data_IF_071350861709
#
_entry.id   IF_071350861709
#
_cell.length_a   1.000
_cell.length_b   1.000
_cell.length_c   1.000
_cell.angle_alpha   90.00
_cell.angle_beta   90.00
_cell.angle_gamma   90.00
#
_symmetry.space_group_name_H-M   'P 1'
#
loop_
_entity.id
_entity.type
_entity.pdbx_description
1 polymer ?
#
# COMPACT_ATOMS: atom_id res chain seq x y z
N UNK A 1 31.79 2.09 1.58
CA UNK A 1 31.23 2.45 0.94
C UNK A 1 30.36 2.38 -0.24
N UNK A 2 29.41 1.73 -0.68
CA UNK A 2 28.39 1.52 -1.19
C UNK A 2 28.29 2.82 -2.63
N UNK A 3 29.25 2.46 -3.69
CA UNK A 3 29.38 3.60 -4.82
C UNK A 3 28.08 3.08 -5.37
N UNK A 4 26.72 4.56 -5.29
CA UNK A 4 25.78 4.23 -5.99
C UNK A 4 26.11 4.97 -7.52
N UNK A 5 27.18 4.08 -8.54
CA UNK A 5 27.13 4.92 -9.80
C UNK A 5 25.82 4.87 -10.74
N UNK A 6 24.65 4.77 -10.59
CA UNK A 6 23.79 4.62 -11.13
C UNK A 6 22.34 5.06 -10.66
N UNK A 7 21.36 6.19 -10.71
CA UNK A 7 20.08 6.42 -10.38
C UNK A 7 18.96 6.55 -11.22
N UNK A 8 17.89 6.41 -11.50
CA UNK A 8 16.94 6.34 -12.27
C UNK A 8 16.27 7.69 -12.18
N UNK A 9 15.52 8.35 -12.85
CA UNK A 9 14.72 9.75 -13.43
C UNK A 9 14.34 9.99 -11.76
N UNK A 10 14.09 8.95 -11.07
CA UNK A 10 13.74 9.72 -9.71
C UNK A 10 14.69 9.68 -8.09
N UNK A 11 15.87 9.95 -9.16
CA UNK A 11 16.95 9.52 -8.01
C UNK A 11 16.85 8.33 -7.12
N UNK A 12 16.40 7.17 -7.53
CA UNK A 12 16.42 6.03 -7.03
C UNK A 12 17.45 5.06 -7.20
N UNK A 13 17.60 3.84 -6.46
CA UNK A 13 18.45 3.29 -6.22
C UNK A 13 18.15 2.17 -7.37
N UNK A 14 18.89 1.37 -7.93
CA UNK A 14 18.10 0.78 -8.73
C UNK A 14 18.58 -0.93 -8.16
N UNK A 15 17.83 -1.98 -8.23
CA UNK A 15 17.57 -3.06 -7.33
C UNK A 15 18.45 -4.05 -8.05
N UNK A 16 19.50 -4.06 -9.27
CA UNK A 16 20.22 -4.39 -10.06
C UNK A 16 21.25 -4.07 -9.42
N UNK A 17 21.37 -2.95 -8.80
CA UNK A 17 22.60 -2.83 -8.55
C UNK A 17 22.91 -2.97 -6.73
N UNK A 18 21.80 -3.13 -6.44
CA UNK A 18 21.98 -3.92 -4.52
C UNK A 18 22.69 -5.27 -4.46
N UNK A 19 23.76 -5.28 -3.96
CA UNK A 19 24.45 -6.45 -2.92
C UNK A 19 23.38 -7.20 -3.10
N UNK A 20 22.21 -7.88 -3.04
CA UNK A 20 21.28 -8.52 -2.83
C UNK A 20 21.33 -10.00 -3.58
N UNK A 21 21.55 -8.68 -4.67
CA UNK A 21 21.04 -9.35 -6.26
C UNK A 21 22.49 -9.54 -6.87
N UNK A 22 23.82 -8.91 -6.46
CA UNK A 22 24.66 -9.23 -7.12
C UNK A 22 25.43 -10.51 -6.82
N UNK A 23 25.39 -10.81 -5.12
CA UNK A 23 25.91 -12.15 -4.30
C UNK A 23 24.77 -13.11 -4.33
N UNK A 24 23.58 -12.73 -4.88
CA UNK A 24 22.50 -13.87 -4.84
C UNK A 24 21.97 -14.42 -3.81
N UNK A 25 21.46 -13.31 -2.58
CA UNK A 25 20.94 -13.89 -1.58
C UNK A 25 19.53 -12.62 -1.22
N UNK A 26 19.32 -12.88 -2.50
CA UNK A 26 17.78 -12.06 -2.14
C UNK A 26 16.57 -12.98 -2.15
N UNK A 27 17.04 -14.31 -1.96
CA UNK A 27 15.35 -15.19 -1.22
C UNK A 27 16.42 -15.31 -0.02
N UNK A 28 17.44 -15.01 1.17
CA UNK A 28 17.59 -15.41 2.36
C UNK A 28 17.74 -14.43 3.27
N UNK A 29 16.89 -14.39 4.19
CA UNK A 29 16.44 -13.42 5.16
C UNK A 29 17.68 -13.11 6.09
N UNK A 30 18.74 -12.21 5.21
CA UNK A 30 19.90 -11.64 5.92
C UNK A 30 19.92 -11.26 7.49
N UNK A 31 19.26 -10.18 7.69
CA UNK A 31 18.99 -9.25 8.74
C UNK A 31 18.32 -10.61 10.05
N UNK A 32 17.63 -11.75 9.77
CA UNK A 32 17.52 -12.42 10.80
C UNK A 32 18.37 -13.26 11.22
N UNK A 33 19.15 -13.60 10.22
CA UNK A 33 20.87 -14.41 10.46
C UNK A 33 21.43 -13.77 10.80
N UNK A 34 21.47 -12.74 10.62
CA UNK A 34 22.45 -11.91 11.56
C UNK A 34 22.20 -11.65 12.62
N UNK A 35 20.54 -11.69 12.93
CA UNK A 35 20.00 -11.44 14.21
C UNK A 35 20.26 -12.75 15.43
N UNK A 36 20.78 -13.61 14.82
CA UNK A 36 21.08 -14.97 15.09
C UNK A 36 22.20 -14.90 15.42
N UNK A 37 23.22 -14.99 14.69
CA UNK A 37 24.65 -14.98 14.68
C UNK A 37 25.37 -13.75 15.74
N UNK A 38 24.46 -12.62 15.60
CA UNK A 38 24.59 -11.52 17.05
C UNK A 38 24.15 -12.24 18.60
N UNK A 39 23.07 -12.37 18.63
CA UNK A 39 23.03 -13.70 19.74
C UNK A 39 23.66 -14.57 19.90
N UNK A 40 23.81 -15.18 19.52
CA UNK A 40 25.25 -16.76 19.73
C UNK A 40 26.56 -15.71 20.65
N UNK A 41 27.03 -14.88 19.37
CA UNK A 41 28.53 -14.23 19.93
C UNK A 41 27.53 -13.15 21.61
N UNK A 42 26.66 -13.13 21.68
CA UNK A 42 26.51 -12.18 23.08
C UNK A 42 26.85 -13.46 24.12
N UNK A 43 25.73 -14.39 24.00
CA UNK A 43 25.75 -15.75 24.19
C UNK A 43 26.84 -16.47 24.80
N UNK A 44 27.58 -16.54 23.93
CA UNK A 44 29.23 -16.66 24.01
C UNK A 44 29.92 -15.89 25.11
N UNK A 45 29.55 -14.51 25.85
CA UNK A 45 30.77 -13.65 26.33
C UNK A 45 29.42 -13.38 27.59
N UNK A 46 28.49 -14.66 27.69
CA UNK A 46 27.88 -14.48 28.89
C UNK A 46 26.60 -13.83 28.91
N UNK A 47 26.29 -12.84 27.88
CA UNK A 47 24.86 -12.12 27.95
C UNK A 47 23.56 -12.89 28.18
N UNK A 48 22.45 -13.28 28.53
CA UNK A 48 21.77 -13.71 29.23
C UNK A 48 20.42 -12.99 28.39
N UNK A 49 20.24 -13.50 26.89
CA UNK A 49 19.09 -13.46 25.93
C UNK A 49 18.22 -14.22 25.76
N UNK A 50 17.12 -13.89 26.04
CA UNK A 50 16.03 -14.73 26.13
C UNK A 50 15.43 -15.29 24.49
N UNK A 51 15.43 -16.25 24.65
CA UNK A 51 14.90 -16.98 22.72
C UNK A 51 13.50 -15.83 22.58
N UNK A 52 13.10 -15.49 21.51
CA UNK A 52 12.30 -14.86 20.71
C UNK A 52 11.04 -15.55 20.88
N UNK A 53 10.02 -15.06 21.13
CA UNK A 53 8.87 -16.01 20.73
C UNK A 53 8.30 -16.07 19.49
N UNK A 54 9.12 -17.13 19.17
CA UNK A 54 8.38 -17.00 17.41
C UNK A 54 7.05 -17.35 17.19
N UNK A 55 5.84 -16.42 17.20
CA UNK A 55 4.46 -16.68 17.07
C UNK A 55 4.39 -15.81 15.41
N UNK A 56 3.97 -16.93 14.82
CA UNK A 56 3.56 -16.43 13.28
C UNK A 56 2.47 -15.65 13.46
N UNK A 57 2.89 -14.15 13.31
CA UNK A 57 1.81 -13.64 12.72
C UNK A 57 1.39 -12.67 11.56
N UNK A 58 0.00 -12.71 11.14
CA UNK A 58 0.14 -12.15 9.69
C UNK A 58 -0.75 -10.61 9.77
N UNK A 59 -0.66 -9.85 8.77
CA UNK A 59 -0.95 -8.09 8.96
C UNK A 59 -0.99 -8.18 7.00
N UNK A 60 -2.33 -8.19 6.75
CA UNK A 60 -2.86 -8.08 5.48
C UNK A 60 -2.67 -6.27 5.31
N UNK A 61 -2.01 -5.84 4.28
CA UNK A 61 -2.14 -4.46 3.77
C UNK A 61 -2.76 -4.20 2.42
N UNK A 62 -3.34 -3.13 2.23
CA UNK A 62 -4.40 -2.56 1.51
C UNK A 62 -3.77 -1.78 0.61
N UNK A 63 -3.25 -0.97 -0.28
CA UNK A 63 -2.76 0.60 -0.64
C UNK A 63 -3.71 0.87 -1.38
N UNK A 64 -5.35 1.78 -1.07
CA UNK A 64 -6.40 2.23 -2.15
C UNK A 64 -6.09 3.70 -2.28
N UNK A 65 -5.35 3.21 -3.78
CA UNK A 65 -5.05 4.33 -4.52
C UNK A 65 -6.20 4.94 -5.73
N UNK A 66 -7.17 4.53 -5.96
CA UNK A 66 -8.63 4.77 -6.96
C UNK A 66 -9.39 3.74 -6.34
N UNK A 67 -10.28 3.91 -5.40
CA UNK A 67 -10.98 2.73 -5.21
C UNK A 67 -12.30 3.35 -6.15
N UNK A 68 -12.66 3.97 -7.07
CA UNK A 68 -13.65 3.94 -7.88
C UNK A 68 -13.35 4.91 -8.80
N UNK A 69 -13.35 4.46 -10.29
CA UNK A 69 -13.67 5.31 -11.32
C UNK A 69 -14.78 5.82 -11.85
N UNK A 70 -14.47 7.13 -12.43
CA UNK A 70 -15.68 8.02 -12.69
C UNK A 70 -16.79 8.71 -11.84
N UNK A 71 -16.27 8.78 -10.91
CA UNK A 71 -16.80 9.55 -9.63
C UNK A 71 -16.42 11.24 -8.96
N UNK A 72 -15.45 11.55 -9.63
CA UNK A 72 -15.24 12.95 -9.72
C UNK A 72 -15.40 13.27 -10.94
N UNK A 73 -15.31 14.55 -11.30
CA UNK A 73 -15.32 15.65 -12.58
C UNK A 73 -13.87 15.49 -13.37
N UNK A 74 -12.78 15.55 -12.76
CA UNK A 74 -12.00 15.32 -13.40
C UNK A 74 -11.30 14.04 -14.00
N UNK A 75 -12.24 13.22 -13.61
CA UNK A 75 -11.90 11.68 -13.93
C UNK A 75 -13.39 11.57 -15.02
N UNK A 76 -13.90 11.68 -15.02
CA UNK A 76 -15.32 11.72 -16.18
C UNK A 76 -14.74 12.16 -17.47
N UNK A 77 -14.22 13.81 -16.98
CA UNK A 77 -13.52 14.03 -18.03
C UNK A 77 -11.77 13.70 -19.06
N UNK A 78 -11.17 13.31 -18.22
CA UNK A 78 -10.53 12.41 -18.70
C UNK A 78 -10.79 10.88 -19.28
N UNK A 79 -11.92 10.24 -18.94
CA UNK A 79 -12.69 9.12 -19.79
C UNK A 79 -13.20 9.54 -21.42
N UNK A 80 -13.70 11.00 -20.54
CA UNK A 80 -14.39 11.86 -22.62
C UNK A 80 -13.34 11.56 -23.40
N UNK A 81 -11.63 12.20 -22.86
CA UNK A 81 -10.76 12.33 -23.89
C UNK A 81 -9.93 11.27 -24.18
N UNK A 82 -10.18 10.30 -23.81
CA UNK A 82 -9.75 8.49 -23.95
C UNK A 82 -10.73 7.93 -24.92
N UNK A 83 -12.02 8.51 -24.91
CA UNK A 83 -13.09 7.92 -26.06
C UNK A 83 -13.74 6.62 -25.31
N UNK A 84 -13.40 6.75 -23.58
CA UNK A 84 -14.30 5.61 -23.11
C UNK A 84 -15.98 5.72 -22.45
N UNK A 85 -16.43 6.07 -23.43
CA UNK A 85 -17.80 6.40 -23.13
C UNK A 85 -19.07 5.54 -22.98
N UNK A 86 -18.73 3.90 -23.44
CA UNK A 86 -19.53 3.02 -22.88
C UNK A 86 -19.48 2.75 -20.87
N UNK A 87 -17.79 2.58 -21.11
CA UNK A 87 -17.30 2.45 -19.04
C UNK A 87 -17.69 3.77 -18.29
N UNK A 88 -17.90 5.15 -18.96
CA UNK A 88 -18.31 6.02 -18.36
C UNK A 88 -19.58 5.74 -18.13
N UNK A 89 -20.64 5.65 -18.95
CA UNK A 89 -22.15 5.59 -19.12
C UNK A 89 -22.28 4.70 -17.77
N UNK A 90 -21.44 3.28 -17.89
CA UNK A 90 -21.67 2.26 -16.99
C UNK A 90 -21.46 2.77 -15.32
N UNK A 91 -20.48 3.44 -15.31
CA UNK A 91 -20.25 3.54 -13.97
C UNK A 91 -20.46 5.30 -13.20
N UNK A 92 -21.10 6.03 -13.79
CA UNK A 92 -21.73 7.41 -13.65
C UNK A 92 -22.73 7.51 -13.02
N UNK A 93 -23.91 5.91 -13.68
CA UNK A 93 -25.31 6.50 -13.10
C UNK A 93 -25.43 4.94 -12.33
N UNK A 94 -24.17 4.20 -11.83
CA UNK A 94 -25.09 3.04 -11.33
C UNK A 94 -24.12 2.89 -9.33
N UNK A 95 -24.66 2.40 -8.65
CA UNK A 95 -24.36 2.98 -7.52
C UNK A 95 -23.18 1.98 -7.53
N UNK A 96 -22.34 2.82 -6.25
CA UNK A 96 -21.15 2.60 -6.08
C UNK A 96 -20.80 0.98 -5.69
N UNK A 97 -21.23 0.00 -5.46
CA UNK A 97 -20.99 -1.43 -5.48
C UNK A 97 -20.82 -1.40 -6.87
N UNK A 98 -21.88 -1.35 -7.79
CA UNK A 98 -21.79 -1.94 -9.14
C UNK A 98 -20.86 -1.15 -9.92
N UNK A 99 -19.86 -0.04 -9.28
CA UNK A 99 -18.45 0.67 -9.77
C UNK A 99 -17.17 -0.74 -10.00
N UNK A 100 -17.04 -0.60 -11.43
CA UNK A 100 -16.19 -1.22 -11.65
C UNK A 100 -14.67 -1.74 -10.66
N UNK A 101 -14.19 -0.73 -10.16
CA UNK A 101 -13.12 -0.65 -9.21
C UNK A 101 -13.37 -0.98 -7.87
N UNK A 102 -15.05 -1.37 -7.33
CA UNK A 102 -15.49 -1.25 -6.08
C UNK A 102 -15.12 -2.41 -6.16
N UNK A 103 -13.97 -2.92 -5.52
CA UNK A 103 -13.86 -4.90 -5.17
C UNK A 103 -13.79 -4.80 -3.59
N UNK A 104 -14.17 -3.93 -2.80
CA UNK A 104 -13.79 -3.81 -1.51
C UNK A 104 -14.98 -5.25 -0.54
N UNK A 105 -16.24 -5.26 -1.39
CA UNK A 105 -16.66 -6.71 0.16
C UNK A 105 -16.37 -8.16 -1.04
N UNK A 106 -15.84 -8.23 -2.24
CA UNK A 106 -14.85 -9.50 -2.44
C UNK A 106 -12.98 -9.36 -1.48
N UNK A 107 -12.78 -8.47 -1.73
CA UNK A 107 -11.76 -8.45 -1.07
C UNK A 107 -11.69 -8.60 0.66
N UNK A 108 -12.76 -8.07 1.43
CA UNK A 108 -12.81 -8.18 2.62
C UNK A 108 -13.44 -9.72 2.44
N UNK A 109 -13.62 -10.36 2.13
CA UNK A 109 -14.35 -11.44 2.08
C UNK A 109 -13.21 -12.46 2.18
N UNK A 110 -12.20 -12.14 1.13
CA UNK A 110 -11.04 -12.69 1.01
C UNK A 110 -10.14 -12.80 2.33
N UNK A 111 -9.94 -11.20 3.07
CA UNK A 111 -9.24 -11.57 4.27
C UNK A 111 -10.01 -11.70 5.48
N UNK A 112 -11.06 -12.05 5.55
CA UNK A 112 -11.83 -12.59 6.42
C UNK A 112 -11.73 -14.45 6.49
N UNK A 113 -11.23 -14.52 5.81
CA UNK A 113 -10.94 -16.22 5.59
C UNK A 113 -9.67 -16.66 6.79
N UNK A 114 -8.93 -15.28 6.78
CA UNK A 114 -7.84 -15.31 7.83
C UNK A 114 -8.22 -14.67 8.84
N UNK A 115 -9.06 -15.38 9.77
CA UNK A 115 -9.20 -15.83 11.16
C UNK A 115 -8.27 -14.58 12.08
N UNK A 116 -6.98 -14.75 12.32
CA UNK A 116 -6.13 -14.37 12.85
C UNK A 116 -5.42 -13.29 12.64
N UNK A 117 -5.65 -12.72 11.12
CA UNK A 117 -5.11 -11.36 10.13
C UNK A 117 -5.37 -10.26 10.89
N UNK A 118 -4.30 -9.28 10.74
CA UNK A 118 -4.74 -7.90 11.68
C UNK A 118 -5.04 -7.24 9.34
N UNK A 119 -6.23 -6.62 9.73
CA UNK A 119 -6.42 -6.06 8.27
C UNK A 119 -6.11 -4.41 8.15
N UNK A 120 -4.92 -3.68 7.26
CA UNK A 120 -4.92 -2.34 7.59
C UNK A 120 -5.40 -2.04 6.26
N UNK A 121 -6.06 -1.20 6.12
CA UNK A 121 -6.23 -0.54 4.45
C UNK A 121 -5.57 1.54 4.53
N UNK A 122 -4.64 1.44 3.80
CA UNK A 122 -4.04 2.78 3.60
C UNK A 122 -5.11 3.50 2.59
N UNK A 123 -5.78 4.30 3.08
CA UNK A 123 -6.46 5.15 2.19
C UNK A 123 -5.57 6.49 1.85
N UNK A 124 -5.90 7.08 0.35
CA UNK A 124 -4.66 8.11 -0.33
C UNK A 124 -5.63 9.26 -0.10
N UNK A 125 -4.74 10.43 0.75
CA UNK A 125 -5.67 11.93 0.40
C UNK A 125 -4.81 12.86 0.45
N UNK A 126 -4.18 13.17 -0.40
CA UNK A 126 -3.10 13.95 -1.06
C UNK A 126 -3.62 15.27 -0.49
N UNK A 127 -3.04 15.96 0.41
CA UNK A 127 -3.28 17.69 0.70
C UNK A 127 -2.70 18.36 -0.50
N UNK A 128 -1.89 17.91 -1.15
CA UNK A 128 -1.62 18.85 -2.35
C UNK A 128 -1.14 17.98 -3.47
N UNK A 129 -2.02 17.37 -4.44
CA UNK A 129 -1.84 16.38 -4.80
C UNK A 129 -0.86 17.12 -6.21
N UNK A 130 0.07 16.37 -6.54
CA UNK A 130 0.49 16.61 -7.92
C UNK A 130 -0.09 15.62 -8.99
N UNK A 131 0.64 15.73 -10.22
CA UNK A 131 0.57 14.73 -11.02
C UNK A 131 0.43 13.23 -11.10
N UNK A 132 1.42 12.86 -10.09
CA UNK A 132 1.84 11.17 -10.17
C UNK A 132 0.44 10.81 -8.96
N UNK A 133 -0.20 11.79 -8.43
CA UNK A 133 -1.50 11.55 -7.13
C UNK A 133 -2.74 11.25 -7.83
N UNK A 134 -2.76 11.63 -9.33
CA UNK A 134 -3.76 11.30 -10.31
C UNK A 134 -4.17 10.30 -10.75
N UNK A 135 -5.75 9.76 -10.81
CA UNK A 135 -6.45 10.56 -9.82
C UNK A 135 -6.66 10.02 -8.36
N UNK A 136 -6.53 11.11 -8.20
CA UNK A 136 -7.47 11.31 -6.66
C UNK A 136 -8.91 11.79 -5.99
N UNK A 137 -9.47 11.12 -5.31
CA UNK A 137 -10.54 11.32 -4.90
C UNK A 137 -10.61 11.53 -3.37
N UNK A 138 -11.18 12.86 -2.69
CA UNK A 138 -11.14 13.82 -1.74
C UNK A 138 -12.13 12.42 -0.66
N UNK A 139 -11.52 12.58 0.85
CA UNK A 139 -12.02 11.31 1.48
C UNK A 139 -12.91 12.12 2.10
N UNK A 140 -13.61 13.46 2.19
CA UNK A 140 -14.66 13.84 2.59
C UNK A 140 -16.19 13.76 1.85
N UNK A 141 -15.61 12.99 0.32
CA UNK A 141 -16.87 12.83 -0.75
C UNK A 141 -17.64 11.58 -0.27
N UNK A 142 -18.41 11.48 -1.00
CA UNK A 142 -19.88 10.68 -0.21
C UNK A 142 -19.35 9.14 -0.17
N UNK A 143 -18.73 8.87 -1.45
CA UNK A 143 -18.11 7.87 -1.76
C UNK A 143 -17.24 7.09 -1.16
N UNK A 144 -16.22 8.10 -0.90
CA UNK A 144 -15.45 8.05 0.61
C UNK A 144 -15.56 7.77 1.93
N UNK A 145 -16.77 8.39 2.34
CA UNK A 145 -17.16 8.62 3.89
C UNK A 145 -18.33 6.85 3.76
N UNK A 146 -18.38 6.33 2.53
CA UNK A 146 -18.98 5.21 2.39
C UNK A 146 -18.22 3.90 2.36
N UNK A 147 -16.98 3.63 1.79
CA UNK A 147 -16.21 3.05 2.08
C UNK A 147 -15.62 3.01 3.18
N UNK A 148 -15.12 3.91 3.73
CA UNK A 148 -14.58 4.11 5.17
C UNK A 148 -15.82 3.47 6.17
N UNK A 149 -17.26 3.58 5.72
CA UNK A 149 -17.87 2.71 6.67
C UNK A 149 -17.87 1.21 6.55
N UNK A 150 -17.75 1.00 5.25
CA UNK A 150 -17.93 -0.44 5.00
C UNK A 150 -16.81 -1.00 5.63
N UNK A 151 -15.58 -0.65 5.20
CA UNK A 151 -14.30 -0.74 5.76
C UNK A 151 -14.27 -1.05 7.92
N UNK A 152 -14.44 0.12 8.45
CA UNK A 152 -14.74 0.22 9.72
C UNK A 152 -15.99 -1.33 10.28
N UNK A 153 -16.78 -1.33 9.52
CA UNK A 153 -18.29 -2.62 10.06
C UNK A 153 -17.24 -3.95 9.95
N UNK A 154 -16.37 -4.23 8.93
CA UNK A 154 -15.42 -5.03 9.28
C UNK A 154 -14.58 -5.22 9.58
N UNK A 155 -14.30 -4.81 11.01
CA UNK A 155 -12.92 -4.75 11.41
C UNK A 155 -11.80 -4.72 10.80
N UNK A 156 -11.71 -3.23 10.36
CA UNK A 156 -10.30 -2.89 9.27
C UNK A 156 -9.77 -1.63 9.98
N UNK A 157 -8.62 -1.87 10.05
CA UNK A 157 -7.86 -0.61 10.81
C UNK A 157 -7.49 0.33 9.61
N UNK A 158 -7.53 1.72 9.43
CA UNK A 158 -7.52 2.72 8.25
C UNK A 158 -5.95 3.11 8.83
N UNK A 159 -5.29 3.22 7.70
CA UNK A 159 -3.88 4.17 8.01
C UNK A 159 -4.05 4.88 7.08
N UNK A 160 -3.28 6.31 6.56
CA UNK A 160 -2.98 7.40 5.60
C UNK A 160 -1.87 6.50 4.60
N UNK A 161 -2.66 6.62 3.13
CA UNK A 161 -1.13 6.37 2.13
C UNK A 161 -0.67 7.69 1.81
N UNK A 162 0.24 7.86 2.23
CA UNK A 162 1.25 9.53 1.81
C UNK A 162 1.20 9.55 0.47
N UNK A 163 1.31 11.37 -0.19
CA UNK A 163 1.11 11.41 -1.02
C UNK A 163 2.43 11.42 -2.25
N UNK A 164 2.78 11.30 -3.23
CA UNK A 164 4.01 11.05 -4.05
C UNK A 164 5.07 12.42 -3.54
N UNK A 165 4.93 13.26 -3.02
CA UNK A 165 5.62 14.95 -2.77
C UNK A 165 5.60 14.70 -1.41
N UNK A 166 5.16 13.95 -0.65
CA UNK A 166 4.68 14.00 0.64
C UNK A 166 6.22 13.84 1.74
N UNK A 167 7.46 13.50 0.94
CA UNK A 167 9.00 13.29 1.50
C UNK A 167 9.16 15.15 1.85
N UNK A 168 8.77 15.61 0.54
CA UNK A 168 9.11 16.71 0.20
C UNK A 168 8.23 18.23 0.92
N UNK A 169 6.85 17.63 0.96
CA UNK A 169 6.19 18.60 1.82
C UNK A 169 6.14 17.86 2.84
N UNK A 170 6.46 18.69 4.39
CA UNK A 170 5.82 18.36 5.69
C UNK A 170 4.52 18.40 6.01
N UNK A 171 3.50 17.76 5.53
CA UNK A 171 2.18 17.40 5.64
C UNK A 171 1.72 17.02 7.08
#
# INVERSE_FOLDING_TARGET
ELIVTKRDNHGRFSAIDSIAVKEDFLHRPIVDEYGVILREALRSVGVNIPEPENKMSVVLTHDVDVPFVYRSFMSILGGIRRGEFKQLFKNIFRSLEKNTFFTFPWLLQQDNRLENARKIYFLRNPLFPEYYDRPYIKIESSDMRRLIRILKKNDVELGLHVSYASADHLE
#
